data_IF_261100588922
#
_entry.id   IF_261100588922
#
_cell.length_a   1.000
_cell.length_b   1.000
_cell.length_c   1.000
_cell.angle_alpha   90.00
_cell.angle_beta   90.00
_cell.angle_gamma   90.00
#
_symmetry.space_group_name_H-M   'P 1'
#
loop_
_entity.id
_entity.type
_entity.pdbx_description
1 polymer ?
#
# COMPACT_ATOMS: atom_id res chain seq x y z
N UNK A 1 -23.90 15.42 -15.38
CA UNK A 1 -25.22 14.79 -16.09
C UNK A 1 -26.41 14.26 -15.18
N UNK A 2 -26.08 14.20 -13.96
CA UNK A 2 -27.34 13.88 -12.69
C UNK A 2 -28.21 14.94 -12.41
N UNK A 3 -27.58 16.08 -12.64
CA UNK A 3 -28.34 18.03 -12.23
C UNK A 3 -28.74 18.25 -13.49
N UNK A 4 -27.84 18.15 -14.57
CA UNK A 4 -28.67 18.34 -15.72
C UNK A 4 -30.15 17.50 -16.26
N UNK A 5 -29.72 15.76 -16.18
CA UNK A 5 -30.86 15.36 -16.06
C UNK A 5 -32.35 15.80 -15.08
N UNK A 6 -31.80 16.15 -13.70
CA UNK A 6 -32.55 16.66 -13.16
C UNK A 6 -33.65 18.49 -13.44
N UNK A 7 -32.35 19.00 -14.36
CA UNK A 7 -33.06 20.04 -14.90
C UNK A 7 -34.12 20.23 -16.19
N UNK A 8 -33.49 18.61 -16.84
CA UNK A 8 -34.61 18.41 -17.86
C UNK A 8 -35.63 17.65 -17.90
N UNK A 9 -35.87 17.08 -16.61
CA UNK A 9 -37.28 16.62 -15.73
C UNK A 9 -38.12 17.99 -15.22
N UNK A 10 -37.43 18.94 -14.77
CA UNK A 10 -38.33 20.17 -14.35
C UNK A 10 -38.85 21.08 -15.77
N UNK A 11 -37.56 20.86 -16.79
CA UNK A 11 -38.65 21.75 -17.92
C UNK A 11 -39.06 20.82 -18.39
N UNK A 12 -39.20 19.60 -18.89
CA UNK A 12 -40.40 18.67 -19.38
C UNK A 12 -41.77 18.81 -18.51
N UNK A 13 -41.86 18.73 -17.26
CA UNK A 13 -43.22 18.72 -16.81
C UNK A 13 -43.64 20.20 -17.13
N UNK A 14 -42.96 21.16 -17.40
CA UNK A 14 -43.22 22.82 -17.18
C UNK A 14 -43.74 22.62 -19.33
N UNK A 15 -43.17 22.03 -19.90
CA UNK A 15 -43.78 21.81 -21.13
C UNK A 15 -44.80 21.05 -21.69
N UNK A 16 -44.95 19.84 -20.84
CA UNK A 16 -45.67 19.32 -20.75
C UNK A 16 -47.38 19.65 -20.47
N UNK A 17 -47.09 20.19 -19.09
CA UNK A 17 -48.26 21.59 -18.27
C UNK A 17 -48.79 22.24 -19.56
N UNK A 18 -47.40 23.06 -20.50
CA UNK A 18 -48.47 24.45 -21.44
C UNK A 18 -48.56 23.45 -22.66
N UNK A 19 -48.30 22.11 -23.17
CA UNK A 19 -48.56 21.51 -24.32
C UNK A 19 -50.00 21.88 -24.89
N UNK A 20 -50.07 22.38 -26.25
CA UNK A 20 -51.50 22.57 -26.85
C UNK A 20 -51.95 21.54 -27.83
N UNK A 21 -50.20 21.30 -28.29
CA UNK A 21 -50.51 20.52 -30.13
C UNK A 21 -49.55 18.94 -29.19
N UNK A 22 -50.08 17.91 -30.19
CA UNK A 22 -49.72 16.44 -29.96
C UNK A 22 -47.75 16.69 -30.23
N UNK A 23 -47.31 16.87 -30.83
CA UNK A 23 -46.33 17.41 -31.65
C UNK A 23 -45.15 18.17 -30.60
N UNK A 24 -45.86 18.91 -29.45
CA UNK A 24 -45.27 19.45 -28.26
C UNK A 24 -44.67 18.35 -27.44
N UNK A 25 -46.08 17.26 -26.91
CA UNK A 25 -46.53 16.26 -26.22
C UNK A 25 -45.27 14.88 -26.34
N UNK A 26 -45.23 14.93 -27.62
CA UNK A 26 -44.43 13.95 -28.17
C UNK A 26 -42.79 14.51 -27.51
N UNK A 27 -42.47 15.44 -28.18
CA UNK A 27 -41.35 15.95 -27.83
C UNK A 27 -40.77 16.44 -26.71
N UNK A 28 -41.73 16.60 -25.66
CA UNK A 28 -41.55 16.86 -24.18
C UNK A 28 -41.36 15.00 -23.62
N UNK A 29 -41.94 14.13 -24.09
CA UNK A 29 -42.09 12.72 -23.84
C UNK A 29 -40.70 12.20 -23.68
N UNK A 30 -39.70 12.30 -24.93
CA UNK A 30 -38.80 11.95 -25.34
C UNK A 30 -37.74 12.49 -24.40
N UNK A 31 -37.86 13.76 -24.58
CA UNK A 31 -36.84 14.76 -23.62
C UNK A 31 -36.51 14.45 -21.93
N UNK A 32 -38.01 13.55 -21.63
CA UNK A 32 -38.32 13.16 -20.16
C UNK A 32 -36.96 11.75 -20.26
N UNK A 33 -37.51 11.29 -20.97
CA UNK A 33 -36.59 9.57 -21.20
C UNK A 33 -35.39 9.76 -21.54
N UNK A 34 -35.05 11.04 -22.13
CA UNK A 34 -33.64 11.41 -22.06
C UNK A 34 -33.05 11.92 -20.92
N UNK A 35 -34.21 12.61 -20.19
CA UNK A 35 -33.50 12.97 -18.68
C UNK A 35 -33.23 12.50 -17.46
N UNK A 36 -34.07 11.17 -17.62
CA UNK A 36 -34.53 9.84 -17.12
C UNK A 36 -33.15 9.11 -16.93
N UNK A 37 -32.60 8.69 -18.57
CA UNK A 37 -31.46 8.26 -18.90
C UNK A 37 -29.93 8.96 -18.06
N UNK A 38 -30.29 10.15 -18.87
CA UNK A 38 -28.71 10.91 -18.25
C UNK A 38 -28.90 11.32 -16.43
N UNK A 39 -30.25 11.02 -15.81
CA UNK A 39 -30.12 10.58 -14.00
C UNK A 39 -29.56 9.14 -13.35
N UNK A 40 -29.88 8.18 -14.38
CA UNK A 40 -29.73 6.71 -14.78
C UNK A 40 -28.40 6.79 -14.77
N UNK A 41 -27.61 6.99 -16.11
CA UNK A 41 -26.31 6.91 -16.02
C UNK A 41 -25.33 7.96 -14.84
N UNK A 42 -25.99 8.63 -14.29
CA UNK A 42 -25.37 9.63 -13.61
C UNK A 42 -24.82 8.80 -12.05
N UNK A 43 -26.29 7.86 -12.20
CA UNK A 43 -26.41 7.37 -10.44
C UNK A 43 -24.93 5.97 -10.94
N UNK A 44 -25.45 5.21 -12.22
CA UNK A 44 -24.30 4.10 -12.11
C UNK A 44 -23.09 4.56 -12.16
N UNK A 45 -22.31 6.13 -12.68
CA UNK A 45 -21.39 6.69 -12.35
C UNK A 45 -20.89 6.53 -10.91
N UNK A 46 -21.44 7.00 -9.88
CA UNK A 46 -21.33 6.63 -8.93
C UNK A 46 -21.41 5.83 -7.89
N UNK A 47 -22.30 5.06 -8.10
CA UNK A 47 -21.97 3.34 -7.51
C UNK A 47 -21.01 2.91 -7.77
N UNK A 48 -20.16 3.06 -9.38
CA UNK A 48 -18.96 2.48 -9.87
C UNK A 48 -17.92 3.24 -8.96
N UNK A 49 -17.98 4.41 -8.64
CA UNK A 49 -16.63 5.31 -8.07
C UNK A 49 -16.69 4.88 -6.62
N UNK A 50 -17.80 3.78 -6.31
CA UNK A 50 -18.03 3.57 -4.80
C UNK A 50 -17.12 2.42 -4.82
N UNK A 51 -17.21 1.28 -6.14
CA UNK A 51 -16.80 -0.02 -5.91
C UNK A 51 -15.58 0.55 -6.77
N UNK A 52 -15.15 0.95 -7.40
CA UNK A 52 -13.35 1.93 -7.82
C UNK A 52 -12.68 1.76 -6.75
N UNK A 53 -13.51 2.78 -5.34
CA UNK A 53 -12.86 3.30 -4.24
C UNK A 53 -12.49 1.93 -3.42
N UNK A 54 -13.85 1.25 -3.23
CA UNK A 54 -12.72 0.05 -2.76
C UNK A 54 -12.20 -0.66 -3.05
N UNK A 55 -11.99 -0.79 -4.23
CA UNK A 55 -11.09 -1.73 -4.51
C UNK A 55 -9.71 -1.63 -4.89
N UNK A 56 -9.34 -0.06 -5.05
CA UNK A 56 -8.14 0.77 -4.85
C UNK A 56 -7.80 0.99 -2.98
N UNK A 57 -8.51 0.81 -2.71
CA UNK A 57 -7.83 0.58 -0.66
C UNK A 57 -7.24 -0.25 -0.43
N UNK A 58 -7.06 -1.43 -1.36
CA UNK A 58 -5.46 -2.22 -1.08
C UNK A 58 -4.39 -1.45 -1.70
N UNK A 59 -4.13 -0.53 -2.13
CA UNK A 59 -2.62 0.23 -2.56
C UNK A 59 -2.56 0.57 -1.56
N UNK A 60 -3.72 1.01 -0.23
CA UNK A 60 -3.26 2.46 0.71
C UNK A 60 -3.19 1.01 1.68
N UNK A 61 -3.42 -0.04 2.15
CA UNK A 61 -3.31 -1.14 2.83
C UNK A 61 -1.61 -1.42 2.53
N UNK A 62 -1.05 -1.33 1.55
CA UNK A 62 0.25 -1.69 0.57
C UNK A 62 1.13 -0.64 1.50
N UNK A 63 0.56 -0.04 0.90
CA UNK A 63 1.53 1.53 1.87
C UNK A 63 1.73 1.74 3.06
N UNK A 64 0.87 1.26 3.82
CA UNK A 64 0.85 1.32 5.58
C UNK A 64 1.77 0.26 5.92
N UNK A 65 1.69 -1.30 5.20
CA UNK A 65 2.95 -2.51 5.03
C UNK A 65 3.82 -2.23 4.98
N UNK A 66 4.18 -1.02 4.06
CA UNK A 66 5.86 -0.79 3.39
C UNK A 66 6.50 0.32 4.49
N UNK A 67 5.44 0.97 4.96
CA UNK A 67 6.29 1.86 6.33
C UNK A 67 6.25 0.70 7.47
N UNK A 68 6.13 -0.45 7.75
CA UNK A 68 6.21 -1.22 8.67
C UNK A 68 7.76 -2.14 8.35
N UNK A 69 8.00 -2.62 6.99
CA UNK A 69 8.57 -3.23 6.63
C UNK A 69 10.29 -2.60 6.50
N UNK A 70 9.80 -0.99 6.40
CA UNK A 70 11.07 -0.34 6.71
C UNK A 70 11.94 -0.11 8.04
N UNK A 71 10.78 -0.01 9.10
CA UNK A 71 10.77 -0.56 10.23
C UNK A 71 11.58 -1.63 10.89
N UNK A 72 11.32 -2.28 10.09
CA UNK A 72 11.94 -3.74 10.35
C UNK A 72 13.60 -3.62 9.69
N UNK A 73 13.55 -3.03 8.44
CA UNK A 73 15.06 -3.30 7.83
C UNK A 73 15.65 -2.12 8.94
N UNK A 74 15.31 -1.27 9.42
CA UNK A 74 15.49 -0.45 10.47
C UNK A 74 16.11 -1.22 11.81
N UNK A 75 15.22 -1.91 12.37
CA UNK A 75 16.04 -2.54 13.76
C UNK A 75 17.22 -3.41 13.25
N UNK A 76 16.95 -4.29 11.75
CA UNK A 76 18.05 -5.09 11.66
C UNK A 76 19.29 -4.73 11.69
N UNK A 77 19.57 -3.05 10.91
CA UNK A 77 20.30 -2.65 10.72
C UNK A 77 21.12 -1.76 12.26
N UNK A 78 20.28 -1.42 12.90
CA UNK A 78 20.63 -1.36 14.30
C UNK A 78 21.34 -2.38 15.23
N UNK A 79 20.64 -3.52 15.08
CA UNK A 79 21.31 -5.01 15.57
C UNK A 79 22.51 -5.57 14.85
N UNK A 80 22.62 -4.37 13.83
CA UNK A 80 23.93 -5.42 12.46
C UNK A 80 25.35 -3.71 13.60
N UNK A 81 24.47 -2.83 13.36
CA UNK A 81 25.49 -1.81 14.04
C UNK A 81 26.14 -2.32 15.42
N UNK A 82 25.41 -2.95 16.32
CA UNK A 82 25.62 -3.29 17.59
C UNK A 82 26.30 -4.50 17.82
N UNK A 83 26.23 -5.54 16.86
CA UNK A 83 27.62 -6.54 16.34
C UNK A 83 28.87 -6.14 16.06
N UNK A 84 28.76 -5.11 14.96
CA UNK A 84 29.67 -4.48 14.07
C UNK A 84 30.65 -3.60 15.88
N UNK A 85 29.64 -2.76 16.66
CA UNK A 85 30.34 -2.40 17.28
C UNK A 85 31.08 -3.16 19.13
N UNK A 86 30.96 -4.52 19.11
CA UNK A 86 31.06 -4.68 19.85
C UNK A 86 31.68 -5.88 19.60
N UNK A 87 32.23 -6.11 18.21
CA UNK A 87 33.33 -6.47 17.40
C UNK A 87 34.83 -6.11 17.47
N UNK A 88 34.60 -4.47 17.27
CA UNK A 88 35.33 -3.37 17.36
C UNK A 88 35.98 -3.36 18.71
N UNK A 89 35.47 -3.48 19.30
CA UNK A 89 35.41 -3.18 20.92
C UNK A 89 36.31 -4.50 21.71
N UNK A 90 35.72 -5.66 20.91
CA UNK A 90 36.68 -6.84 21.46
C UNK A 90 38.05 -7.15 20.81
N UNK A 91 38.01 -6.51 19.57
CA UNK A 91 39.56 -6.24 18.49
C UNK A 91 40.34 -5.08 19.19
N UNK A 92 39.74 -4.24 19.96
CA UNK A 92 40.56 -3.14 20.70
C UNK A 92 41.30 -3.94 22.21
N UNK A 93 40.27 -4.44 22.64
CA UNK A 93 40.69 -5.29 24.49
C UNK A 93 41.88 -5.98 23.88
N UNK A 94 41.29 -6.97 22.93
CA UNK A 94 42.72 -8.43 22.69
C UNK A 94 43.78 -7.59 22.50
N UNK A 95 43.81 -6.43 21.46
CA UNK A 95 45.39 -5.62 21.18
C UNK A 95 45.83 -5.06 22.22
N UNK A 96 45.26 -4.77 23.12
CA UNK A 96 45.74 -4.09 24.46
C UNK A 96 46.36 -5.38 25.33
N UNK A 97 45.22 -5.94 25.64
CA UNK A 97 45.93 -7.21 26.29
C UNK A 97 47.02 -7.66 25.87
N UNK A 98 47.52 -8.56 24.38
CA UNK A 98 48.80 -8.33 23.75
C UNK A 98 50.04 -7.63 23.75
N UNK A 99 49.67 -6.25 23.73
CA UNK A 99 50.29 -5.02 23.86
C UNK A 99 51.28 -5.42 25.52
N UNK A 100 50.08 -5.69 26.27
CA UNK A 100 50.69 -5.72 28.08
C UNK A 100 51.76 -7.06 28.34
N UNK A 101 50.50 -8.04 27.52
CA UNK A 101 51.79 -9.23 27.75
C UNK A 101 52.62 -9.38 27.17
N UNK A 102 53.19 -8.61 26.18
CA UNK A 102 54.32 -8.47 25.68
C UNK A 102 55.27 -8.05 25.93
N UNK A 103 54.88 -6.63 27.22
CA UNK A 103 55.89 -5.76 28.08
C UNK A 103 55.45 -6.34 29.17
N UNK A 104 55.24 -7.44 29.66
CA UNK A 104 55.40 -8.44 30.72
C UNK A 104 56.36 -8.99 30.66
N UNK A 105 56.66 -9.70 29.73
CA UNK A 105 57.20 -10.94 29.54
C UNK A 105 58.74 -10.24 29.15
N UNK A 106 59.13 -9.24 28.96
CA UNK A 106 60.50 -8.47 29.26
C UNK A 106 60.54 -8.21 30.65
N UNK A 107 60.45 -8.23 31.27
CA UNK A 107 60.80 -7.56 32.76
C UNK A 107 61.02 -9.65 33.60
N UNK A 108 62.03 -9.59 34.67
CA UNK A 108 62.08 -10.87 35.31
C UNK A 108 61.28 -10.59 36.34
N UNK A 109 61.03 -11.49 36.74
CA UNK A 109 60.23 -11.22 38.38
C UNK A 109 58.46 -10.81 38.13
N UNK A 110 58.27 -10.27 36.87
CA UNK A 110 56.33 -9.95 36.47
C UNK A 110 56.26 -8.81 37.85
N UNK A 111 55.91 -7.84 36.81
CA UNK A 111 55.21 -6.88 37.66
C UNK A 111 53.89 -7.06 37.94
N UNK A 112 53.82 -7.16 39.58
CA UNK A 112 51.91 -8.21 39.62
C UNK A 112 51.10 -6.87 39.72
N UNK A 113 51.41 -5.57 39.40
CA UNK A 113 50.09 -4.91 39.11
C UNK A 113 49.77 -5.05 37.38
N UNK A 114 50.61 -5.26 36.26
CA UNK A 114 50.66 -5.09 35.16
C UNK A 114 49.82 -6.80 35.15
N UNK A 115 49.42 -7.63 35.72
CA UNK A 115 49.12 -9.02 35.51
C UNK A 115 47.78 -8.91 36.20
N UNK A 116 47.35 -8.19 36.95
CA UNK A 116 46.21 -8.15 37.56
C UNK A 116 45.27 -7.02 36.35
N UNK A 117 45.83 -6.04 35.98
CA UNK A 117 45.45 -5.47 34.89
C UNK A 117 45.03 -6.04 33.57
N UNK A 118 46.08 -6.72 33.58
CA UNK A 118 45.77 -8.12 32.32
C UNK A 118 44.89 -8.99 32.29
N UNK A 119 44.50 -9.73 33.73
CA UNK A 119 43.45 -10.30 34.27
C UNK A 119 41.99 -9.56 33.97
N UNK A 120 42.17 -8.16 34.79
CA UNK A 120 40.61 -7.78 34.47
C UNK A 120 40.31 -6.88 33.09
N UNK A 121 41.23 -6.88 32.21
CA UNK A 121 41.01 -6.48 30.95
C UNK A 121 40.40 -8.49 29.94
N UNK A 122 40.87 -9.38 30.51
CA UNK A 122 40.83 -10.03 29.75
C UNK A 122 38.95 -10.94 30.42
N UNK A 123 38.87 -10.43 31.58
CA UNK A 123 37.54 -10.30 32.21
C UNK A 123 36.70 -9.49 31.36
N UNK A 124 36.94 -8.37 31.04
CA UNK A 124 36.16 -7.28 30.50
C UNK A 124 35.78 -7.89 28.62
N UNK A 125 36.77 -8.29 28.31
CA UNK A 125 37.43 -9.08 27.08
C UNK A 125 36.35 -10.30 26.84
N UNK A 126 36.55 -11.04 28.19
CA UNK A 126 35.27 -12.70 28.51
C UNK A 126 33.43 -11.77 27.88
N UNK A 127 33.24 -11.06 28.97
CA UNK A 127 31.90 -10.32 28.97
C UNK A 127 31.53 -9.33 27.58
N UNK A 128 32.66 -9.15 26.74
CA UNK A 128 32.52 -8.66 25.54
C UNK A 128 32.08 -9.48 24.21
N UNK A 129 32.63 -11.08 24.62
CA UNK A 129 32.14 -11.76 23.48
C UNK A 129 31.21 -12.55 23.40
N UNK A 130 30.46 -12.44 25.26
CA UNK A 130 29.13 -13.13 25.23
C UNK A 130 28.49 -11.99 25.30
N UNK A 131 28.50 -10.93 25.58
CA UNK A 131 27.49 -9.65 24.73
C UNK A 131 27.27 -9.68 23.40
N UNK A 132 28.90 -9.93 22.43
CA UNK A 132 28.17 -10.06 20.94
C UNK A 132 27.89 -10.96 20.68
N UNK A 133 27.96 -12.22 21.24
CA UNK A 133 27.48 -13.67 21.30
C UNK A 133 25.56 -13.42 21.24
N UNK A 134 24.95 -12.94 22.34
CA UNK A 134 23.82 -12.82 22.15
C UNK A 134 23.60 -11.37 21.09
N UNK A 135 23.85 -10.46 20.92
CA UNK A 135 23.95 -9.66 19.39
C UNK A 135 24.10 -10.32 18.23
N UNK A 136 24.71 -11.44 18.06
CA UNK A 136 24.41 -12.28 16.74
C UNK A 136 23.19 -12.66 16.95
N UNK A 137 22.85 -13.42 17.70
CA UNK A 137 21.79 -13.98 18.35
C UNK A 137 20.62 -13.34 17.86
N UNK A 138 20.45 -12.44 18.34
CA UNK A 138 19.75 -11.46 17.87
C UNK A 138 19.58 -10.70 16.38
N UNK A 139 20.53 -10.54 16.04
CA UNK A 139 20.90 -9.77 14.42
C UNK A 139 20.09 -10.90 13.61
N UNK A 140 20.85 -11.99 13.79
CA UNK A 140 20.11 -13.57 13.16
C UNK A 140 18.71 -13.95 13.00
N UNK A 141 18.28 -13.86 14.56
CA UNK A 141 16.51 -13.89 14.70
C UNK A 141 16.11 -12.82 13.91
N UNK A 142 16.57 -11.73 13.64
CA UNK A 142 15.61 -10.73 13.49
C UNK A 142 16.07 -10.49 11.92
N UNK A 143 16.71 -11.31 11.25
CA UNK A 143 16.98 -11.16 9.42
C UNK A 143 16.07 -12.52 9.30
N UNK A 144 16.32 -13.65 9.88
CA UNK A 144 14.91 -14.73 9.30
C UNK A 144 14.14 -14.71 9.69
N UNK A 145 13.11 -13.85 10.64
CA UNK A 145 11.89 -13.46 10.74
C UNK A 145 11.84 -12.69 9.45
N UNK A 146 12.55 -11.48 9.29
CA UNK A 146 12.06 -10.63 8.13
C UNK A 146 12.43 -11.70 6.65
N UNK A 147 12.91 -12.51 6.50
CA UNK A 147 12.90 -12.76 5.15
C UNK A 147 11.67 -13.61 5.35
N UNK A 148 11.28 -14.79 6.46
CA UNK A 148 10.41 -15.35 6.32
C UNK A 148 9.11 -14.38 6.14
N UNK A 149 8.97 -13.30 6.77
CA UNK A 149 7.59 -12.72 6.63
C UNK A 149 7.60 -11.31 5.22
N UNK A 150 8.93 -11.32 4.59
CA UNK A 150 8.42 -10.93 3.47
C UNK A 150 8.50 -11.83 2.16
N UNK A 151 8.67 -13.22 2.39
CA UNK A 151 8.24 -14.10 1.99
C UNK A 151 7.02 -14.61 1.64
N UNK A 152 6.15 -14.44 2.95
CA UNK A 152 4.92 -14.40 2.95
C UNK A 152 4.25 -13.22 2.53
N UNK A 153 4.68 -11.98 2.59
CA UNK A 153 3.75 -11.17 2.23
C UNK A 153 4.36 -10.90 0.87
N UNK A 154 4.95 -10.90 0.06
CA UNK A 154 5.13 -10.63 -1.21
C UNK A 154 4.06 -11.94 -1.92
N UNK A 155 3.78 -13.28 -1.48
CA UNK A 155 2.54 -13.94 -1.65
C UNK A 155 1.34 -13.24 -1.51
N UNK A 156 1.24 -12.82 -0.40
CA UNK A 156 -0.17 -12.42 -0.02
C UNK A 156 -0.64 -11.00 -0.82
N UNK A 157 0.26 -10.03 -0.97
CA UNK A 157 0.78 -8.96 -2.16
C UNK A 157 0.06 -9.58 -3.65
N UNK A 158 0.53 -10.64 -4.18
CA UNK A 158 0.14 -10.89 -5.20
C UNK A 158 -1.19 -11.07 -5.80
N UNK A 159 -1.91 -12.04 -4.53
CA UNK A 159 -3.09 -12.09 -4.75
C UNK A 159 -4.18 -11.37 -4.00
N UNK A 160 -3.56 -10.14 -3.61
CA UNK A 160 -4.58 -9.10 -2.89
C UNK A 160 -4.66 -8.07 -4.17
N UNK A 161 -3.50 -8.09 -4.69
CA UNK A 161 -3.73 -6.97 -5.88
C UNK A 161 -4.05 -7.65 -7.29
N UNK A 162 -4.22 -8.89 -7.56
CA UNK A 162 -4.72 -9.83 -8.83
C UNK A 162 -6.11 -9.47 -8.18
N UNK A 163 -7.00 -9.40 -7.31
CA UNK A 163 -8.08 -9.78 -6.51
C UNK A 163 -9.16 -8.02 -6.91
N UNK A 164 -7.89 -7.18 -6.21
CA UNK A 164 -7.85 -6.06 -6.26
C UNK A 164 -8.46 -5.83 -8.32
N UNK A 165 -7.52 -5.66 -8.82
CA UNK A 165 -7.27 -5.61 -10.63
C UNK A 165 -8.19 -6.35 -11.22
N UNK A 166 -8.88 -7.75 -10.71
CA UNK A 166 -10.14 -8.34 -10.84
C UNK A 166 -11.15 -7.73 -10.64
N UNK A 167 -11.20 -7.42 -9.61
CA UNK A 167 -12.58 -6.74 -8.63
C UNK A 167 -12.86 -5.40 -10.18
N UNK A 168 -12.14 -4.40 -9.85
CA UNK A 168 -11.98 -3.39 -11.09
C UNK A 168 -12.64 -3.28 -11.86
N UNK A 169 -11.77 -4.06 -13.03
CA UNK A 169 -12.42 -4.83 -14.28
C UNK A 169 -13.17 -4.75 -14.54
N UNK A 170 -13.88 -6.19 -13.66
CA UNK A 170 -15.13 -6.73 -13.66
C UNK A 170 -16.42 -5.84 -13.43
N UNK A 171 -16.31 -4.46 -12.68
CA UNK A 171 -16.91 -3.95 -12.13
C UNK A 171 -17.34 -2.24 -13.70
N UNK A 172 -15.87 -2.18 -13.77
CA UNK A 172 -15.74 -1.16 -14.47
C UNK A 172 -16.92 -1.92 -16.66
N UNK A 173 -16.01 -2.89 -16.38
CA UNK A 173 -16.89 -3.45 -17.51
C UNK A 173 -18.59 -3.95 -16.88
N UNK A 174 -19.01 -4.18 -16.38
CA UNK A 174 -20.54 -4.18 -15.81
C UNK A 174 -21.23 -3.08 -15.74
N UNK A 175 -20.45 -2.01 -15.44
CA UNK A 175 -21.27 -1.40 -15.31
C UNK A 175 -21.45 -0.51 -16.90
N UNK A 176 -20.04 -0.10 -17.59
CA UNK A 176 -20.10 -0.36 -19.04
C UNK A 176 -21.03 -0.45 -19.96
N UNK A 177 -21.77 -1.88 -20.07
CA UNK A 177 -22.58 -2.30 -20.29
C UNK A 177 -23.91 -1.63 -19.30
N UNK A 178 -24.36 -1.55 -18.62
CA UNK A 178 -25.77 -1.00 -17.88
C UNK A 178 -25.76 0.60 -18.83
N UNK A 179 -24.80 1.29 -19.04
CA UNK A 179 -24.73 2.36 -19.15
C UNK A 179 -24.68 2.39 -20.55
N UNK A 180 -24.41 2.10 -21.64
CA UNK A 180 -24.72 1.15 -22.67
C UNK A 180 -25.78 1.15 -22.76
N UNK A 181 -26.77 0.15 -22.49
CA UNK A 181 -27.88 -0.34 -21.89
C UNK A 181 -28.81 0.58 -22.10
N UNK A 182 -28.58 1.76 -21.22
CA UNK A 182 -29.39 2.99 -20.80
C UNK A 182 -29.25 3.72 -21.81
N UNK A 183 -28.23 4.36 -22.87
CA UNK A 183 -28.31 4.53 -23.87
C UNK A 183 -28.67 4.57 -25.36
N UNK A 184 -28.61 2.70 -25.19
CA UNK A 184 -29.63 2.01 -26.40
C UNK A 184 -30.77 1.93 -26.36
N UNK A 185 -31.36 1.88 -25.30
CA UNK A 185 -33.38 1.81 -24.76
C UNK A 185 -33.76 3.42 -25.59
N UNK A 186 -32.66 4.88 -25.01
CA UNK A 186 -33.12 6.10 -25.26
C UNK A 186 -33.11 6.15 -27.09
N UNK A 187 -31.74 5.41 -27.46
CA UNK A 187 -31.67 5.90 -29.06
C UNK A 187 -33.02 5.63 -29.50
N UNK A 188 -33.33 4.06 -29.30
CA UNK A 188 -33.97 3.10 -30.03
C UNK A 188 -35.54 4.33 -29.71
N UNK A 189 -36.03 4.69 -28.52
CA UNK A 189 -37.33 5.74 -28.29
C UNK A 189 -37.13 6.96 -29.15
N UNK A 190 -35.90 7.71 -29.13
CA UNK A 190 -35.80 8.80 -30.35
C UNK A 190 -35.70 8.28 -31.38
N UNK A 191 -35.47 6.97 -32.41
CA UNK A 191 -35.05 6.62 -33.49
C UNK A 191 -35.92 7.63 -34.72
N UNK A 192 -37.31 8.30 -34.68
CA UNK A 192 -37.59 9.21 -35.24
C UNK A 192 -37.47 10.76 -35.84
N UNK A 193 -36.62 10.83 -34.61
CA UNK A 193 -35.75 11.89 -35.40
C UNK A 193 -34.37 11.98 -36.30
N UNK A 194 -34.03 10.64 -36.38
CA UNK A 194 -32.80 10.05 -37.13
C UNK A 194 -33.53 10.16 -38.90
N UNK A 195 -34.60 9.63 -38.74
CA UNK A 195 -35.79 9.22 -40.00
C UNK A 195 -36.63 10.77 -40.70
N UNK A 196 -37.08 11.33 -39.64
CA UNK A 196 -37.50 12.60 -40.25
C UNK A 196 -36.49 13.32 -40.85
N UNK A 197 -35.29 14.09 -40.98
CA UNK A 197 -33.97 14.14 -40.88
C UNK A 197 -33.80 14.02 -42.49
N UNK A 198 -33.99 13.03 -43.20
CA UNK A 198 -33.63 12.88 -44.63
C UNK A 198 -34.71 12.97 -45.11
#
# INVERSE_FOLDING_TARGET
>A
MGELGLAFVKLTNFETEEAILDSQRVRATDMKNLATAAVKASRLYRELNAQTVKHLDKLHEYLGVMLAANGAFSDRSSALLTVQTLSSDLVSLQSRIEKLEAASSKIFGGDRSRMRKIEDLKETARVTEDAKSCAVREYERIKDNNRDELERFDKERHIDFMDMLKGFVLNQAGYAEKMANAWENLAEETIRYARDGS
#
